data_IF_198525759267
#
_entry.id   IF_198525759267
#
_cell.length_a   1.000
_cell.length_b   1.000
_cell.length_c   1.000
_cell.angle_alpha   90.00
_cell.angle_beta   90.00
_cell.angle_gamma   90.00
#
_symmetry.space_group_name_H-M   'P 1'
#
loop_
_entity.id
_entity.type
_entity.pdbx_description
1 polymer ?
#
# COMPACT_ATOMS: atom_id res chain seq x y z
N UNK A 1 15.39 -27.51 -4.89
CA UNK A 1 14.98 -25.81 -4.36
C UNK A 1 14.03 -25.00 -5.02
N UNK A 2 13.64 -24.82 -4.23
CA UNK A 2 12.76 -23.76 -5.03
C UNK A 2 13.18 -22.51 -5.63
N UNK A 3 13.09 -21.53 -6.92
CA UNK A 3 13.47 -20.72 -7.16
C UNK A 3 12.50 -19.68 -7.43
N UNK A 4 12.56 -18.32 -6.47
CA UNK A 4 11.49 -17.12 -6.16
C UNK A 4 12.21 -16.18 -7.01
N UNK A 5 11.21 -15.33 -7.83
CA UNK A 5 11.53 -13.95 -8.83
C UNK A 5 10.92 -13.23 -7.68
N UNK A 6 12.24 -12.32 -7.22
CA UNK A 6 11.58 -10.78 -6.63
C UNK A 6 11.38 -9.78 -7.59
N UNK A 7 10.55 -9.21 -8.04
CA UNK A 7 10.13 -8.47 -8.53
C UNK A 7 10.08 -6.71 -8.08
N UNK A 8 10.26 -6.87 -6.89
CA UNK A 8 10.30 -5.48 -6.41
C UNK A 8 11.70 -4.27 -5.66
N UNK A 9 11.81 -3.53 -5.07
CA UNK A 9 12.99 -2.88 -5.05
C UNK A 9 14.49 -3.51 -4.17
N UNK A 10 15.25 -3.39 -4.45
CA UNK A 10 16.65 -4.05 -4.15
C UNK A 10 16.52 -4.40 -2.39
N UNK A 11 16.48 -3.37 -2.14
CA UNK A 11 16.15 -3.48 -0.60
C UNK A 11 15.75 -4.82 -0.21
N UNK A 12 14.24 -4.62 -0.29
CA UNK A 12 13.55 -6.45 -0.01
C UNK A 12 14.36 -7.22 -0.33
N UNK A 13 15.03 -7.18 -1.58
CA UNK A 13 15.50 -8.72 -2.76
C UNK A 13 16.65 -8.86 -1.89
N UNK A 14 17.44 -7.46 -1.40
CA UNK A 14 19.01 -8.28 -0.22
C UNK A 14 18.32 -8.77 0.50
N UNK A 15 17.44 -8.42 1.73
CA UNK A 15 16.93 -8.59 3.14
C UNK A 15 15.97 -10.14 2.82
N UNK A 16 15.79 -10.43 1.99
CA UNK A 16 15.14 -11.95 1.85
C UNK A 16 16.24 -12.85 1.35
N UNK A 17 17.36 -12.57 0.98
CA UNK A 17 18.40 -13.62 0.09
C UNK A 17 18.65 -15.08 1.21
N UNK A 18 19.72 -13.71 2.31
CA UNK A 18 19.38 -15.08 3.87
C UNK A 18 19.05 -16.19 4.18
N UNK A 19 17.64 -14.96 4.71
CA UNK A 19 16.97 -15.88 5.63
C UNK A 19 16.19 -17.01 4.62
N UNK A 20 15.34 -17.05 3.29
CA UNK A 20 15.00 -17.38 2.49
C UNK A 20 15.68 -18.95 1.67
N UNK A 21 17.61 -18.53 1.82
CA UNK A 21 18.41 -19.77 1.56
C UNK A 21 18.32 -20.71 3.00
N UNK A 22 18.80 -20.70 3.93
CA UNK A 22 18.07 -21.22 4.96
C UNK A 22 16.74 -22.21 4.90
N UNK A 23 16.11 -21.92 4.09
CA UNK A 23 15.12 -22.38 4.12
C UNK A 23 15.06 -22.91 2.45
N UNK A 24 15.56 -23.51 2.04
CA UNK A 24 15.52 -24.07 0.27
C UNK A 24 15.39 -23.43 -0.37
N UNK A 25 14.83 -22.16 -0.47
CA UNK A 25 14.34 -21.09 -1.28
C UNK A 25 15.92 -20.45 -1.71
N UNK A 26 15.82 -20.06 -3.12
CA UNK A 26 16.85 -19.51 -3.91
C UNK A 26 16.28 -18.64 -4.54
N UNK A 27 16.69 -17.27 -4.36
CA UNK A 27 15.89 -15.88 -4.21
C UNK A 27 16.85 -14.93 -5.61
N UNK A 28 16.15 -14.87 -6.60
CA UNK A 28 16.84 -14.26 -7.66
C UNK A 28 16.11 -12.57 -7.72
N UNK A 29 16.36 -11.22 -8.06
CA UNK A 29 16.70 -9.92 -8.45
C UNK A 29 15.85 -10.23 -10.05
N UNK A 30 14.38 -10.09 -9.96
CA UNK A 30 14.08 -9.82 -11.40
C UNK A 30 13.81 -8.93 -11.93
N UNK A 31 14.05 -7.77 -12.47
CA UNK A 31 14.17 -6.22 -12.95
C UNK A 31 13.50 -6.06 -14.62
N UNK A 32 12.56 -5.56 -14.85
CA UNK A 32 11.48 -5.24 -15.84
C UNK A 32 11.97 -3.61 -16.05
N UNK A 33 12.37 -2.65 -15.06
CA UNK A 33 11.80 -1.38 -15.25
C UNK A 33 13.52 -0.97 -15.88
N UNK A 34 13.41 0.39 -16.55
CA UNK A 34 14.85 1.02 -16.41
C UNK A 34 15.99 0.40 -17.52
N UNK A 35 15.53 -0.75 -18.09
CA UNK A 35 16.37 -1.66 -18.87
C UNK A 35 15.83 -1.89 -20.59
N UNK A 36 16.73 -2.27 -21.53
CA UNK A 36 16.09 -2.60 -22.77
C UNK A 36 16.03 -4.19 -21.93
N UNK A 37 14.84 -5.16 -22.93
CA UNK A 37 14.38 -6.64 -22.82
C UNK A 37 14.47 -7.05 -24.02
N UNK A 38 15.00 -7.85 -24.46
CA UNK A 38 14.98 -8.46 -25.90
C UNK A 38 13.41 -9.25 -26.19
N UNK A 39 12.33 -9.29 -26.34
CA UNK A 39 11.10 -10.17 -26.30
C UNK A 39 11.03 -11.30 -26.64
N UNK A 40 11.97 -11.40 -27.54
CA UNK A 40 12.14 -12.98 -28.06
C UNK A 40 13.61 -14.40 -27.07
N UNK A 41 13.81 -12.86 -26.47
CA UNK A 41 15.00 -13.98 -25.66
C UNK A 41 14.80 -13.24 -24.10
N UNK A 42 14.12 -12.85 -23.10
CA UNK A 42 14.47 -12.28 -22.10
C UNK A 42 15.17 -12.86 -21.36
N UNK A 43 16.08 -11.84 -20.69
CA UNK A 43 17.03 -12.46 -19.86
C UNK A 43 16.87 -13.05 -18.24
N UNK A 44 15.74 -13.66 -18.56
CA UNK A 44 15.32 -14.19 -17.23
C UNK A 44 15.34 -15.62 -17.07
N UNK A 45 15.91 -16.58 -16.21
CA UNK A 45 15.99 -17.79 -15.84
C UNK A 45 14.51 -18.59 -15.59
N UNK A 46 14.48 -20.01 -15.43
CA UNK A 46 12.87 -20.74 -14.88
C UNK A 46 13.26 -19.97 -13.44
N UNK A 47 12.17 -19.85 -13.23
CA UNK A 47 11.56 -19.50 -11.51
C UNK A 47 10.25 -20.73 -11.49
N UNK A 48 9.91 -20.78 -10.18
CA UNK A 48 9.01 -22.02 -9.53
C UNK A 48 7.18 -20.59 -9.12
N UNK A 49 8.17 -19.26 -8.81
CA UNK A 49 6.98 -18.68 -8.22
C UNK A 49 7.53 -17.11 -7.90
N UNK A 50 7.06 -16.12 -8.29
CA UNK A 50 7.11 -14.64 -8.24
C UNK A 50 6.59 -14.05 -6.67
N UNK A 51 7.72 -13.21 -6.04
CA UNK A 51 7.10 -12.13 -4.86
C UNK A 51 7.09 -11.10 -5.28
N UNK A 52 5.75 -10.62 -5.19
CA UNK A 52 4.84 -9.39 -5.18
C UNK A 52 5.14 -8.76 -7.04
N UNK A 53 4.23 -8.92 -7.84
CA UNK A 53 3.76 -8.52 -9.07
C UNK A 53 4.72 -7.23 -9.50
N UNK A 54 5.39 -7.47 -10.69
CA UNK A 54 6.65 -6.29 -10.75
C UNK A 54 6.05 -4.64 -10.44
N UNK A 55 6.92 -4.01 -10.61
CA UNK A 55 6.37 -2.24 -9.90
C UNK A 55 6.60 -1.66 -11.91
N UNK A 56 5.20 -0.50 -11.98
CA UNK A 56 5.26 -0.44 -13.29
C UNK A 56 3.94 -1.48 -14.19
N UNK A 57 3.39 -1.52 -14.10
CA UNK A 57 1.96 -2.45 -14.41
C UNK A 57 1.86 -2.72 -15.84
N UNK A 58 2.35 -1.89 -16.47
CA UNK A 58 2.15 -2.35 -17.89
C UNK A 58 3.84 -2.89 -18.38
N UNK A 59 5.14 -2.30 -17.77
CA UNK A 59 6.17 -2.82 -17.77
C UNK A 59 6.61 -4.35 -17.24
N UNK A 60 5.94 -4.19 -15.67
CA UNK A 60 5.64 -5.55 -15.56
C UNK A 60 4.91 -6.91 -15.91
N UNK A 61 4.41 -6.65 -17.25
CA UNK A 61 3.22 -7.01 -17.52
C UNK A 61 4.79 -8.18 -18.75
N UNK A 62 5.37 -7.69 -18.92
CA UNK A 62 7.24 -8.34 -19.42
C UNK A 62 7.68 -9.42 -19.04
N UNK A 63 7.63 -9.44 -17.71
CA UNK A 63 8.27 -9.91 -16.86
C UNK A 63 7.34 -10.69 -16.63
N UNK A 64 5.94 -10.95 -16.25
CA UNK A 64 5.17 -11.49 -15.61
C UNK A 64 4.69 -12.92 -16.87
N UNK A 65 4.74 -11.94 -18.46
CA UNK A 65 4.42 -12.54 -19.48
C UNK A 65 5.66 -13.64 -19.85
N UNK A 66 7.22 -13.11 -19.24
CA UNK A 66 8.20 -14.47 -19.96
C UNK A 66 8.53 -15.56 -18.80
N UNK A 67 7.89 -15.36 -17.14
CA UNK A 67 8.18 -16.09 -16.12
C UNK A 67 7.70 -17.04 -16.14
N UNK A 68 5.99 -16.78 -16.73
CA UNK A 68 4.51 -17.63 -16.48
C UNK A 68 4.48 -18.25 -15.29
N UNK A 69 4.63 -17.71 -14.25
CA UNK A 69 4.54 -18.41 -12.86
C UNK A 69 3.29 -17.96 -11.60
N UNK A 70 3.02 -18.43 -10.76
CA UNK A 70 2.00 -17.65 -9.80
C UNK A 70 2.93 -16.54 -9.31
N UNK A 71 2.30 -15.61 -8.55
CA UNK A 71 2.61 -14.41 -7.87
C UNK A 71 1.80 -14.45 -6.64
N UNK A 72 2.90 -14.60 -5.21
CA UNK A 72 2.38 -14.39 -3.81
C UNK A 72 1.54 -12.74 -3.39
N UNK A 73 1.86 -11.89 -4.62
CA UNK A 73 0.37 -10.83 -4.70
C UNK A 73 0.72 -10.14 -6.27
N UNK A 74 -0.21 -10.69 -6.28
CA UNK A 74 -0.29 -10.82 -8.31
C UNK A 74 -1.04 -9.50 -9.22
N UNK A 75 -0.97 -9.43 -10.04
CA UNK A 75 -1.01 -8.19 -10.71
C UNK A 75 -2.61 -7.76 -9.86
N UNK A 76 -3.32 -8.38 -9.74
CA UNK A 76 -4.64 -8.44 -9.31
C UNK A 76 -4.77 -7.74 -8.01
N UNK A 77 -3.98 -8.36 -6.92
CA UNK A 77 -4.12 -7.96 -5.69
C UNK A 77 -2.99 -6.55 -5.35
N UNK A 78 -2.59 -6.51 -6.69
CA UNK A 78 -1.82 -4.66 -6.51
C UNK A 78 -2.64 -3.79 -7.27
N UNK A 79 -3.31 -3.96 -7.78
CA UNK A 79 -4.37 -3.52 -8.56
C UNK A 79 -5.66 -2.89 -7.37
N UNK A 80 -5.85 -4.13 -6.61
CA UNK A 80 -7.15 -3.69 -5.80
C UNK A 80 -6.32 -2.78 -4.71
N UNK A 81 -5.43 -3.34 -3.73
CA UNK A 81 -4.70 -2.46 -2.91
C UNK A 81 -4.38 -0.93 -3.67
N UNK A 82 -4.15 -0.64 -4.91
CA UNK A 82 -3.39 0.64 -5.48
C UNK A 82 -5.26 1.99 -5.57
N UNK A 83 -6.21 1.37 -5.76
CA UNK A 83 -7.76 1.80 -6.04
C UNK A 83 -8.71 1.99 -4.04
N UNK A 84 -7.91 3.07 -3.92
CA UNK A 84 -8.04 3.44 -2.56
C UNK A 84 -9.70 3.73 -2.56
N UNK A 85 -10.12 4.03 -3.32
CA UNK A 85 -11.75 4.26 -3.41
C UNK A 85 -12.79 2.54 -3.32
N UNK A 86 -12.14 1.67 -4.24
CA UNK A 86 -11.93 0.63 -4.03
C UNK A 86 -11.85 -0.27 -2.66
N UNK A 87 -10.97 -0.06 -1.95
CA UNK A 87 -10.49 -0.57 -0.45
C UNK A 87 -11.23 0.03 0.40
N UNK A 88 -11.72 1.48 0.25
CA UNK A 88 -12.51 1.69 1.21
C UNK A 88 -14.10 1.26 1.20
N UNK A 89 -14.49 0.77 0.01
CA UNK A 89 -15.53 0.44 -0.82
C UNK A 89 -15.89 -0.84 0.11
N UNK A 90 -14.82 -1.53 -0.26
CA UNK A 90 -15.13 -3.20 0.52
C UNK A 90 -14.72 -3.29 2.11
N UNK A 91 -14.18 -2.65 2.52
CA UNK A 91 -13.69 -2.43 4.06
C UNK A 91 -15.34 -2.13 4.26
N UNK A 92 -15.65 -1.22 3.91
CA UNK A 92 -17.20 -0.18 4.30
C UNK A 92 -17.77 -1.64 4.05
N UNK A 93 -18.22 -2.50 3.16
CA UNK A 93 -19.16 -3.16 2.91
C UNK A 93 -19.34 -4.80 4.12
N UNK A 94 -17.33 -4.58 4.41
CA UNK A 94 -17.44 -6.05 5.19
C UNK A 94 -17.48 -5.38 7.20
N UNK A 95 -18.12 -4.07 6.47
CA UNK A 95 -18.34 -3.29 8.22
C UNK A 95 -16.77 -3.59 8.95
N UNK A 96 -15.39 -2.69 8.14
CA UNK A 96 -14.70 -2.41 8.62
C UNK A 96 -14.52 -0.96 9.19
N UNK A 97 -14.01 -0.32 9.93
CA UNK A 97 -13.81 1.04 10.35
C UNK A 97 -12.71 1.56 9.43
N UNK A 98 -13.23 2.81 8.41
CA UNK A 98 -12.48 3.17 7.86
C UNK A 98 -13.26 4.87 7.63
N UNK A 99 -12.30 6.17 7.29
CA UNK A 99 -12.43 7.54 7.53
C UNK A 99 -13.63 7.81 6.38
N UNK A 100 -14.51 8.78 7.20
CA UNK A 100 -15.68 9.43 5.92
C UNK A 100 -14.77 9.53 4.28
N UNK A 101 -15.57 9.34 3.74
CA UNK A 101 -14.24 9.16 2.63
C UNK A 101 -15.57 9.71 1.12
N UNK A 102 -15.58 10.43 0.33
CA UNK A 102 -16.66 10.79 -1.28
C UNK A 102 -15.66 10.64 -2.04
N UNK A 103 -15.59 9.85 -2.80
CA UNK A 103 -14.79 9.58 -4.30
C UNK A 103 -15.76 10.89 -5.35
N UNK A 104 -14.60 11.49 -5.86
CA UNK A 104 -14.94 12.29 -6.81
C UNK A 104 -14.09 11.75 -7.99
N UNK A 105 -15.03 12.37 -8.98
CA UNK A 105 -14.45 11.69 -10.66
C UNK A 105 -14.71 12.52 -11.14
N UNK A 106 -13.65 13.32 -11.49
CA UNK A 106 -13.28 14.34 -12.48
C UNK A 106 -13.52 13.74 -14.23
N UNK A 107 -14.21 15.25 -14.72
CA UNK A 107 -14.77 16.64 -14.05
C UNK A 107 -16.00 16.37 -13.60
N UNK A 108 -16.26 17.11 -12.56
CA UNK A 108 -17.50 17.76 -11.62
C UNK A 108 -17.36 18.86 -11.78
N UNK A 109 -18.83 19.44 -11.60
CA UNK A 109 -19.22 20.76 -11.38
C UNK A 109 -18.92 21.25 -9.94
N UNK A 110 -18.29 22.69 -9.64
CA UNK A 110 -18.35 23.39 -8.89
C UNK A 110 -19.68 22.96 -7.18
N UNK A 111 -20.87 23.05 -7.71
CA UNK A 111 -21.63 22.73 -7.08
C UNK A 111 -22.11 20.85 -6.34
N UNK A 112 -21.80 20.30 -7.25
CA UNK A 112 -21.54 18.91 -6.85
C UNK A 112 -20.07 18.52 -5.75
N UNK A 113 -18.82 19.54 -6.01
CA UNK A 113 -17.88 19.38 -5.12
C UNK A 113 -18.17 20.05 -3.71
N UNK A 114 -18.76 20.92 -3.89
CA UNK A 114 -19.46 21.23 -2.41
C UNK A 114 -20.63 20.46 -2.30
N UNK A 115 -21.30 19.93 -2.32
CA UNK A 115 -22.17 19.55 -1.79
C UNK A 115 -21.14 17.88 -0.95
N UNK A 116 -20.40 17.60 -2.09
CA UNK A 116 -19.42 16.58 -1.53
C UNK A 116 -18.69 16.81 -0.10
N UNK A 117 -18.19 17.73 -0.38
CA UNK A 117 -17.36 18.39 0.89
C UNK A 117 -17.97 18.84 2.41
N UNK A 118 -19.65 19.39 1.93
CA UNK A 118 -20.37 19.39 2.78
C UNK A 118 -20.87 18.06 3.80
N UNK A 119 -20.69 17.26 2.98
CA UNK A 119 -20.77 15.69 4.08
C UNK A 119 -19.76 15.19 5.07
N UNK A 120 -18.55 16.05 5.05
CA UNK A 120 -17.02 16.17 5.91
C UNK A 120 -16.94 17.69 6.22
N UNK A 121 -16.11 17.09 7.96
CA UNK A 121 -15.94 18.17 8.52
C UNK A 121 -14.52 18.72 8.01
N UNK A 122 -13.95 20.27 8.14
CA UNK A 122 -12.92 20.28 7.91
C UNK A 122 -11.84 20.55 8.64
N UNK A 123 -10.91 19.93 8.64
CA UNK A 123 -9.93 20.16 7.69
C UNK A 123 -10.41 18.58 7.06
N UNK A 124 -10.43 19.19 5.74
CA UNK A 124 -10.40 17.62 4.48
C UNK A 124 -9.34 17.19 3.84
N UNK A 125 -8.81 16.08 4.00
CA UNK A 125 -7.71 15.58 3.40
C UNK A 125 -8.18 15.11 1.64
N UNK A 126 -7.29 15.82 0.76
CA UNK A 126 -7.62 15.56 -0.82
C UNK A 126 -6.02 14.45 -0.80
N UNK A 127 -7.04 13.46 -1.76
CA UNK A 127 -5.60 12.61 -2.13
C UNK A 127 -6.04 11.52 -3.50
N UNK A 128 -5.51 11.80 -4.67
CA UNK A 128 -5.91 10.85 -5.56
C UNK A 128 -6.27 9.80 -5.49
N UNK A 129 -6.85 9.42 -6.20
CA UNK A 129 -7.09 7.80 -5.91
C UNK A 129 -6.09 6.56 -5.71
N UNK A 130 -5.38 6.98 -7.07
CA UNK A 130 -4.65 5.34 -7.16
C UNK A 130 -2.64 6.17 -7.31
N UNK A 131 -2.46 7.22 -6.73
CA UNK A 131 -1.24 7.39 -6.61
C UNK A 131 -0.56 6.84 -5.48
N UNK A 132 0.87 6.73 -5.02
CA UNK A 132 1.45 6.31 -3.81
C UNK A 132 2.08 7.02 -3.19
N UNK A 133 3.21 6.65 -2.07
CA UNK A 133 3.72 7.12 -1.42
C UNK A 133 3.32 9.13 -0.79
N UNK A 134 1.96 9.07 -0.96
CA UNK A 134 1.74 10.69 -0.12
C UNK A 134 1.99 11.37 -1.40
N UNK A 135 2.05 11.13 -2.47
CA UNK A 135 1.87 12.48 -3.47
C UNK A 135 0.66 12.53 -4.02
N UNK A 136 0.43 13.99 -4.13
CA UNK A 136 -0.78 14.66 -4.53
C UNK A 136 -1.80 14.85 -3.42
N UNK A 137 -1.24 13.95 -2.07
CA UNK A 137 -2.09 14.51 -0.60
C UNK A 137 -2.19 16.03 -0.15
N UNK A 138 -2.93 16.48 -0.14
CA UNK A 138 -2.73 18.00 0.58
C UNK A 138 -4.42 17.98 1.15
N UNK A 139 -4.02 19.21 2.35
CA UNK A 139 -5.47 19.66 2.96
C UNK A 139 -5.97 20.46 2.79
N UNK A 140 -7.05 20.65 3.17
CA UNK A 140 -7.78 21.84 2.90
C UNK A 140 -8.59 22.57 4.23
N UNK A 141 -8.25 23.42 4.54
CA UNK A 141 -8.72 23.80 5.59
C UNK A 141 -10.32 24.65 6.12
N UNK A 142 -10.54 25.02 4.95
CA UNK A 142 -11.84 25.67 3.97
C UNK A 142 -12.71 25.16 2.56
N UNK A 143 -13.66 25.66 2.64
CA UNK A 143 -13.99 25.68 0.80
C UNK A 143 -12.68 26.30 -0.18
N UNK A 144 -12.44 27.80 0.00
CA UNK A 144 -11.58 28.39 -0.76
C UNK A 144 -10.01 27.23 -0.89
N UNK A 145 -9.42 27.06 -0.29
CA UNK A 145 -8.14 26.50 -0.15
C UNK A 145 -8.61 24.95 -0.71
N UNK A 146 -10.28 24.19 -0.66
CA UNK A 146 -10.31 23.49 -1.26
C UNK A 146 -10.59 23.04 -2.43
N UNK A 147 -11.22 24.29 -2.93
CA UNK A 147 -11.43 24.27 -4.49
C UNK A 147 -10.35 24.97 -5.15
N UNK A 148 -8.71 25.64 -4.41
CA UNK A 148 -7.27 25.81 -4.94
C UNK A 148 -6.79 24.62 -5.32
N UNK A 149 -7.06 23.57 -4.80
CA UNK A 149 -6.47 22.57 -4.66
C UNK A 149 -7.09 21.49 -5.80
N UNK A 150 -8.70 21.44 -6.02
CA UNK A 150 -8.82 20.92 -6.94
C UNK A 150 -8.65 21.37 -8.15
N UNK A 151 -8.63 22.89 -8.34
CA UNK A 151 -8.27 23.49 -9.69
C UNK A 151 -6.90 23.01 -9.75
N UNK A 152 -6.03 22.86 -9.01
CA UNK A 152 -4.62 22.33 -9.94
C UNK A 152 -4.78 20.92 -9.54
N UNK A 153 -5.59 19.92 -9.36
CA UNK A 153 -5.98 19.04 -9.35
C UNK A 153 -6.31 18.79 -11.09
N UNK A 154 -7.06 18.85 -11.36
CA UNK A 154 -7.93 19.28 -13.02
C UNK A 154 -6.99 19.79 -13.90
N UNK A 155 -6.00 20.24 -13.09
CA UNK A 155 -4.91 20.97 -14.09
C UNK A 155 -3.75 20.14 -14.82
N UNK A 156 -3.92 19.38 -14.00
CA UNK A 156 -2.11 18.60 -13.65
C UNK A 156 -2.73 17.07 -13.67
N UNK A 157 -3.73 16.30 -12.98
CA UNK A 157 -4.14 15.13 -12.63
C UNK A 157 -4.63 13.82 -13.96
N UNK A 158 -3.55 13.64 -15.08
CA UNK A 158 -4.43 12.80 -15.78
C UNK A 158 -3.00 11.64 -15.33
N UNK A 159 -3.52 10.68 -15.17
CA UNK A 159 -2.58 9.11 -14.32
C UNK A 159 -3.18 8.66 -15.71
N UNK A 160 -2.42 8.47 -16.82
CA UNK A 160 -2.99 7.95 -18.38
C UNK A 160 -3.00 6.80 -18.53
N UNK A 161 -1.40 5.57 -17.59
CA UNK A 161 -1.59 4.85 -17.09
C UNK A 161 -2.66 3.67 -16.69
N UNK A 162 -3.84 4.54 -15.86
CA UNK A 162 -5.04 3.62 -15.96
C UNK A 162 -6.02 4.32 -16.25
N UNK A 163 -5.84 5.64 -16.83
CA UNK A 163 -7.12 6.90 -17.04
C UNK A 163 -8.05 7.27 -15.79
N UNK A 164 -7.61 7.17 -14.97
CA UNK A 164 -7.63 7.50 -13.49
C UNK A 164 -7.67 8.92 -13.22
N UNK A 165 -9.19 9.61 -13.25
CA UNK A 165 -8.83 11.08 -13.05
C UNK A 165 -9.57 11.62 -11.51
N UNK A 166 -9.96 10.18 -10.87
CA UNK A 166 -10.74 10.85 -9.66
C UNK A 166 -9.86 10.70 -8.59
N UNK A 167 -9.94 11.61 -7.94
CA UNK A 167 -9.87 11.68 -6.17
C UNK A 167 -10.77 11.84 -4.84
N UNK A 168 -10.06 11.30 -3.61
CA UNK A 168 -10.79 10.99 -2.90
C UNK A 168 -10.55 12.69 -1.69
N UNK A 169 -12.15 12.85 -1.65
CA UNK A 169 -12.28 13.99 -0.20
C UNK A 169 -12.71 13.17 1.16
N UNK A 170 -11.77 13.35 2.15
CA UNK A 170 -11.46 12.12 2.96
C UNK A 170 -11.50 13.05 4.28
N UNK A 171 -12.24 12.35 5.81
CA UNK A 171 -11.91 13.22 7.06
C UNK A 171 -10.35 13.40 7.32
N UNK A 172 -10.27 14.31 7.96
CA UNK A 172 -9.13 14.01 8.51
C UNK A 172 -9.17 13.94 10.34
N UNK A 173 -8.33 13.19 10.70
CA UNK A 173 -8.27 12.51 12.23
C UNK A 173 -6.84 13.62 12.75
N UNK A 174 -7.45 14.42 13.53
CA UNK A 174 -6.54 14.64 14.23
C UNK A 174 -5.67 14.31 15.32
N UNK A 175 -4.43 14.03 15.83
CA UNK A 175 -3.63 13.60 16.60
C UNK A 175 -3.97 11.80 16.45
N UNK A 176 -4.52 11.58 15.90
CA UNK A 176 -4.28 10.04 15.47
C UNK A 176 -3.03 9.65 15.85
N UNK A 177 -2.84 8.57 16.04
CA UNK A 177 -1.43 7.81 16.30
C UNK A 177 -1.37 6.79 14.60
N UNK A 178 -0.24 6.84 13.95
CA UNK A 178 -0.25 6.09 12.99
C UNK A 178 0.77 4.78 12.69
N UNK A 179 -0.03 3.33 12.67
CA UNK A 179 0.79 2.64 12.29
C UNK A 179 0.72 1.89 11.19
N UNK A 180 1.92 1.33 10.77
CA UNK A 180 1.93 0.22 9.56
C UNK A 180 1.81 -0.95 10.61
N UNK A 181 1.00 -1.75 10.71
CA UNK A 181 0.58 -3.26 10.25
C UNK A 181 0.86 -4.26 9.07
N UNK A 182 2.06 -5.31 9.21
CA UNK A 182 1.88 -6.54 8.25
C UNK A 182 0.92 -7.53 8.53
N UNK A 183 0.57 -7.94 7.56
CA UNK A 183 -0.32 -9.00 7.42
C UNK A 183 0.39 -10.19 6.51
N UNK A 184 0.44 -11.12 6.83
CA UNK A 184 1.00 -11.87 6.12
C UNK A 184 0.09 -13.55 5.84
N UNK A 185 -1.02 -13.88 4.92
CA UNK A 185 -1.89 -14.98 4.95
C UNK A 185 -2.68 -14.88 5.52
N UNK A 186 -3.58 -13.86 5.82
CA UNK A 186 -4.18 -12.85 7.10
C UNK A 186 -4.02 -13.32 8.30
N UNK A 187 -2.99 -13.52 8.68
CA UNK A 187 -2.01 -13.62 9.54
C UNK A 187 -1.52 -12.24 10.41
N UNK A 188 -1.40 -11.67 11.26
CA UNK A 188 -0.56 -10.47 11.91
C UNK A 188 0.84 -10.90 11.96
N UNK A 189 1.79 -10.13 11.79
CA UNK A 189 3.32 -10.77 11.46
C UNK A 189 3.87 -9.33 12.18
N UNK A 190 3.79 -8.16 12.65
CA UNK A 190 4.59 -7.42 13.07
C UNK A 190 3.73 -6.00 12.66
N UNK A 191 4.46 -5.01 13.82
CA UNK A 191 4.18 -3.57 13.45
C UNK A 191 4.82 -2.17 13.80
N UNK A 192 4.82 -1.18 12.95
CA UNK A 192 5.43 -0.30 13.36
C UNK A 192 4.66 1.06 13.55
N UNK A 193 5.07 1.75 14.63
CA UNK A 193 4.34 3.07 14.75
C UNK A 193 5.32 4.10 13.87
N UNK A 194 4.71 4.96 13.07
CA UNK A 194 5.00 5.95 12.82
C UNK A 194 5.07 7.10 12.95
N UNK A 195 5.82 7.97 13.44
CA UNK A 195 6.10 9.41 13.70
C UNK A 195 6.74 10.14 13.78
N UNK A 196 6.36 11.21 13.12
CA UNK A 196 7.04 12.84 12.62
C UNK A 196 7.89 13.45 13.78
N UNK A 197 9.05 13.90 14.15
CA UNK A 197 9.58 14.21 14.70
C UNK A 197 9.15 15.52 15.24
N UNK A 198 9.52 16.35 16.28
CA UNK A 198 8.76 16.82 17.07
C UNK A 198 9.13 18.51 16.64
N UNK A 199 9.89 18.79 15.77
CA UNK A 199 10.67 20.02 14.73
C UNK A 199 9.94 19.90 14.16
N UNK A 200 9.59 18.86 12.71
CA UNK A 200 8.85 18.58 11.95
C UNK A 200 7.18 19.04 11.75
N UNK A 201 6.62 18.32 13.21
CA UNK A 201 5.63 18.89 13.77
C UNK A 201 5.38 20.48 13.84
N UNK A 202 6.26 20.63 14.77
CA UNK A 202 6.42 22.63 14.72
C UNK A 202 6.31 23.44 13.58
N UNK A 203 6.94 22.46 12.45
CA UNK A 203 7.24 23.06 11.23
C UNK A 203 5.84 22.76 10.81
N UNK A 204 4.47 22.30 11.07
CA UNK A 204 3.11 22.08 10.52
C UNK A 204 3.49 20.62 9.39
N UNK A 205 4.35 20.04 9.40
CA UNK A 205 4.33 18.51 9.01
C UNK A 205 3.26 17.77 9.64
N UNK A 206 2.52 17.16 8.76
CA UNK A 206 0.97 15.90 9.56
C UNK A 206 1.24 14.95 8.56
N UNK A 207 2.02 14.61 7.58
CA UNK A 207 2.23 13.10 6.65
C UNK A 207 3.10 12.29 7.57
N UNK A 208 2.56 11.35 8.41
CA UNK A 208 3.96 10.47 8.66
C UNK A 208 4.29 9.55 8.04
N UNK A 209 4.67 9.59 6.75
CA UNK A 209 5.28 8.74 6.06
C UNK A 209 6.68 8.62 5.74
N UNK A 210 7.87 8.02 6.01
CA UNK A 210 8.50 7.28 6.35
C UNK A 210 9.85 8.31 5.11
N UNK A 211 9.34 7.95 4.21
CA UNK A 211 9.88 9.01 2.81
C UNK A 211 9.96 10.72 3.21
N UNK A 212 9.22 10.80 4.28
CA UNK A 212 9.02 12.42 4.59
C UNK A 212 9.84 12.87 6.18
N UNK A 213 10.83 11.92 6.10
CA UNK A 213 11.46 11.93 7.74
C UNK A 213 10.61 11.36 9.11
N UNK A 214 9.08 10.93 8.82
CA UNK A 214 9.14 9.90 9.89
C UNK A 214 9.75 8.47 10.18
N UNK A 215 10.25 8.51 11.68
CA UNK A 215 10.55 7.61 12.03
C UNK A 215 9.76 6.16 12.43
N UNK A 216 10.30 5.00 12.20
CA UNK A 216 9.00 4.09 12.31
C UNK A 216 9.63 2.85 13.15
N UNK A 217 9.33 2.95 14.29
CA UNK A 217 9.68 1.95 15.53
C UNK A 217 8.74 0.52 15.71
N UNK A 218 9.38 -0.39 15.73
CA UNK A 218 8.37 -1.90 16.19
C UNK A 218 7.80 -1.10 17.14
N UNK A 219 6.33 -1.89 17.44
CA UNK A 219 5.84 -1.99 18.55
C UNK A 219 4.41 -3.19 18.51
N UNK A 220 4.29 -3.91 20.04
CA UNK A 220 3.62 -5.13 20.32
C UNK A 220 2.19 -4.02 19.71
N UNK A 221 1.27 -4.27 18.92
CA UNK A 221 -0.37 -4.15 19.25
C UNK A 221 -1.13 -4.90 20.01
N UNK A 222 -2.17 -3.98 20.16
CA UNK A 222 -3.68 -4.44 20.80
C UNK A 222 -4.12 -5.80 20.67
N UNK A 223 -4.56 -6.48 20.62
CA UNK A 223 -5.09 -7.74 20.20
C UNK A 223 -6.49 -6.99 19.10
N UNK A 224 -7.25 -6.04 19.35
CA UNK A 224 -8.39 -5.28 18.78
C UNK A 224 -7.61 -4.36 17.28
N UNK A 225 -6.43 -4.15 17.44
CA UNK A 225 -5.85 -3.86 16.18
C UNK A 225 -5.30 -4.64 15.31
N UNK A 226 -4.58 -5.92 15.76
CA UNK A 226 -4.32 -6.95 15.20
C UNK A 226 -5.63 -7.67 14.98
N UNK A 227 -6.45 -7.89 15.07
CA UNK A 227 -7.95 -8.09 14.09
C UNK A 227 -8.65 -7.21 13.25
N UNK A 228 -8.30 -6.14 13.52
CA UNK A 228 -9.07 -5.20 12.24
C UNK A 228 -7.76 -5.00 11.22
N UNK A 229 -6.27 -5.59 11.22
CA UNK A 229 -5.88 -5.57 10.43
C UNK A 229 -5.76 -6.91 9.24
N UNK A 230 -6.30 -8.03 10.37
CA UNK A 230 -5.96 -9.33 10.04
C UNK A 230 -7.40 -9.53 8.98
N UNK A 231 -8.28 -8.71 9.15
CA UNK A 231 -9.96 -8.69 8.71
C UNK A 231 -10.02 -7.64 7.35
N UNK A 232 -9.38 -6.62 7.82
CA UNK A 232 -8.51 -6.27 6.31
C UNK A 232 -8.13 -6.94 5.19
N UNK A 233 -6.98 -7.59 5.85
CA UNK A 233 -6.20 -8.51 4.61
C UNK A 233 -7.45 -9.46 4.10
N UNK A 234 -8.12 -10.42 4.66
CA UNK A 234 -9.60 -11.19 4.26
C UNK A 234 -9.94 -10.34 3.65
N UNK A 235 -10.88 -9.21 4.26
CA UNK A 235 -11.65 -8.68 3.43
C UNK A 235 -11.17 -8.02 1.73
N UNK A 236 -9.79 -7.71 1.67
CA UNK A 236 -9.69 -7.54 0.53
C UNK A 236 -8.88 -8.85 -0.82
N UNK A 237 -8.69 -10.35 -0.08
CA UNK A 237 -7.94 -10.89 -0.25
C UNK A 237 -6.59 -10.62 -1.06
N UNK A 238 -5.67 -10.40 -0.46
CA UNK A 238 -4.25 -10.37 -0.36
C UNK A 238 -3.40 -10.66 0.35
N UNK A 239 -2.74 -12.08 -0.11
CA UNK A 239 -1.71 -12.77 0.86
C UNK A 239 -0.86 -12.07 1.60
N UNK A 240 -0.09 -10.68 1.28
CA UNK A 240 0.59 -9.96 1.77
C UNK A 240 0.60 -8.49 1.77
N UNK A 241 0.42 -8.38 2.47
CA UNK A 241 -0.41 -6.81 3.37
C UNK A 241 0.09 -5.70 3.92
N UNK A 242 0.47 -4.34 4.24
CA UNK A 242 0.62 -3.62 4.91
C UNK A 242 -0.53 -3.05 4.93
N UNK A 243 -1.11 -2.91 6.48
CA UNK A 243 -2.45 -1.80 6.51
C UNK A 243 -2.08 -0.88 7.42
N UNK A 244 -2.62 0.67 7.23
CA UNK A 244 -2.85 1.64 7.83
C UNK A 244 -3.54 1.69 8.89
N UNK A 245 -3.19 1.98 9.71
CA UNK A 245 -4.46 1.87 11.29
C UNK A 245 -4.13 3.77 11.34
N UNK A 246 -5.30 3.98 11.25
CA UNK A 246 -4.74 5.85 12.16
C UNK A 246 -5.65 5.63 13.56
N UNK A 247 -5.04 5.97 14.38
CA UNK A 247 -6.28 5.26 15.70
C UNK A 247 -5.89 6.45 16.83
N UNK A 248 -7.11 7.16 17.43
CA UNK A 248 -7.37 7.84 17.71
C UNK A 248 -8.16 7.40 19.24
N UNK A 249 -8.07 8.50 20.49
CA UNK A 249 -8.95 8.03 21.56
C UNK A 249 -10.43 7.26 21.77
N UNK A 250 -11.02 7.85 20.88
CA UNK A 250 -12.35 7.50 20.17
C UNK A 250 -12.33 6.06 19.43
N UNK A 251 -11.37 5.87 18.62
CA UNK A 251 -11.52 4.90 17.37
C UNK A 251 -10.45 4.47 17.03
N UNK A 252 -10.20 3.47 16.20
CA UNK A 252 -9.31 2.94 15.12
C UNK A 252 -10.47 2.78 13.83
N UNK A 253 -9.66 3.26 12.56
CA UNK A 253 -9.76 2.89 11.17
C UNK A 253 -8.61 2.42 10.42
N UNK A 254 -9.15 2.06 9.56
CA UNK A 254 -7.78 1.04 8.56
C UNK A 254 -8.01 2.73 7.17
N UNK A 255 -6.55 3.31 7.47
CA UNK A 255 -6.28 4.43 6.15
C UNK A 255 -6.39 4.54 4.63
N UNK A 256 -5.30 3.01 4.74
CA UNK A 256 -4.87 3.07 3.25
C UNK A 256 -4.14 1.41 3.59
N UNK A 257 -3.59 0.55 2.59
CA UNK A 257 -3.05 -0.51 2.10
C UNK A 257 -2.15 -0.09 1.29
N UNK A 258 -1.08 -1.67 1.49
CA UNK A 258 -0.36 -1.65 0.76
C UNK A 258 -0.04 -2.89 -0.03
N UNK A 259 -0.10 -3.84 -1.28
CA UNK A 259 -0.43 -5.12 -1.64
C UNK A 259 1.39 -4.89 -2.11
N UNK A 260 2.47 -3.85 -2.08
CA UNK A 260 3.65 -4.13 -1.92
C UNK A 260 4.69 -3.54 -0.64
N UNK A 261 4.08 -4.19 0.20
CA UNK A 261 4.96 -3.69 1.51
C UNK A 261 6.63 -4.32 1.34
N UNK A 262 7.46 -2.93 1.58
CA UNK A 262 9.04 -3.33 1.69
C UNK A 262 9.41 -4.34 2.73
N UNK A 263 9.61 -5.64 2.73
CA UNK A 263 10.24 -6.31 4.10
C UNK A 263 11.48 -5.20 4.50
N UNK A 264 11.24 -4.85 5.80
CA UNK A 264 12.63 -4.00 6.58
C UNK A 264 13.08 -5.38 7.34
N UNK A 265 14.16 -4.36 8.69
CA UNK A 265 14.79 -4.71 9.16
C UNK A 265 13.84 -5.94 10.09
N UNK A 266 14.30 -7.29 10.14
CA UNK A 266 13.77 -8.13 10.99
C UNK A 266 13.27 -8.39 12.69
N UNK A 267 13.77 -7.31 13.17
CA UNK A 267 13.18 -6.47 14.64
C UNK A 267 11.95 -5.86 14.52
N UNK A 268 11.66 -5.72 13.40
CA UNK A 268 9.61 -5.53 12.84
C UNK A 268 9.13 -6.35 12.92
N UNK A 269 9.13 -7.52 12.71
CA UNK A 269 8.23 -8.66 12.58
C UNK A 269 8.24 -9.77 13.63
N UNK A 270 7.39 -10.75 14.03
CA UNK A 270 7.05 -11.36 14.99
C UNK A 270 8.34 -12.37 14.55
N UNK A 271 9.10 -13.51 15.93
CA UNK A 271 9.64 -14.86 15.16
C UNK A 271 8.73 -15.16 14.70
N UNK A 272 9.40 -16.23 14.00
CA UNK A 272 8.56 -17.15 12.32
C UNK A 272 8.21 -16.35 11.49
N UNK A 273 8.11 -15.04 11.69
CA UNK A 273 7.69 -14.27 10.16
C UNK A 273 8.13 -15.01 8.88
N UNK A 274 9.77 -15.67 8.70
CA UNK A 274 10.50 -16.09 7.33
C UNK A 274 10.31 -17.47 7.20
N UNK A 275 10.00 -18.48 8.54
CA UNK A 275 8.91 -19.42 8.00
C UNK A 275 7.66 -19.10 7.49
N UNK A 276 6.71 -18.86 8.15
CA UNK A 276 5.51 -18.45 7.45
C UNK A 276 5.62 -17.63 6.18
N UNK A 277 6.79 -16.75 6.24
CA UNK A 277 6.99 -16.23 4.43
C UNK A 277 7.18 -17.31 3.30
N UNK A 278 8.18 -18.15 3.95
CA UNK A 278 8.30 -19.73 2.98
C UNK A 278 7.31 -20.74 2.88
N UNK A 279 6.29 -21.05 3.53
CA UNK A 279 5.54 -21.66 3.53
C UNK A 279 4.27 -20.89 2.48
N UNK A 280 4.50 -19.40 2.81
CA UNK A 280 3.42 -18.57 1.81
C UNK A 280 3.98 -19.14 0.29
N UNK A 281 5.14 -18.68 -0.09
CA UNK A 281 5.60 -18.91 -1.40
C UNK A 281 5.79 -20.22 -1.84
N UNK A 282 6.06 -21.27 -1.05
CA UNK A 282 5.78 -22.88 -1.34
C UNK A 282 4.23 -22.78 -1.77
N UNK A 283 3.17 -22.94 -0.96
CA UNK A 283 2.13 -22.89 -1.39
C UNK A 283 1.66 -22.11 -3.02
N UNK A 284 2.33 -21.09 -2.68
CA UNK A 284 1.85 -20.05 -4.18
C UNK A 284 2.22 -20.80 -5.21
N UNK A 285 3.94 -21.40 -4.94
CA UNK A 285 4.66 -21.97 -5.94
C UNK A 285 3.42 -23.51 -6.64
N UNK A 286 2.64 -24.08 -5.96
CA UNK A 286 1.88 -25.37 -6.27
C UNK A 286 0.54 -25.24 -6.29
N UNK A 287 -0.12 -23.66 -6.65
CA UNK A 287 -1.04 -23.40 -6.92
C UNK A 287 -1.30 -23.19 -8.22
#
# INVERSE_FOLDING_TARGET
MLRLAVATNAETYERMGDPLAERDIAVDHVRSRERTVALSDPPWEDFDVGFVYPPRLMEGGVADAALDVPWVNDRESILRSRNKAGVITRLSQADIPVPETVLVSNPVDNADLVEAADRIEYPIVLKPNSTTRGVGVAKAHDLDSLLGVVDYLDLVHDFQATGDKSYLLQEYLPGATDYRVMVLDGEYVGAVERRLPDDALAAGQWKHNVHRGAEATPVDLDPELRDLAERTATALDIPFLGVDLLVTEDRAVVNETNARPTIDDASKYDDGFWDDLADLIRRTAEA
#
